data_IF_246757853907
#
_entry.id   IF_246757853907
#
_cell.length_a   1.000
_cell.length_b   1.000
_cell.length_c   1.000
_cell.angle_alpha   90.00
_cell.angle_beta   90.00
_cell.angle_gamma   90.00
#
_symmetry.space_group_name_H-M   'P 1'
#
loop_
_entity.id
_entity.type
_entity.pdbx_description
1 polymer ?
#
# COMPACT_ATOMS: atom_id res chain seq x y z
N UNK A 1 65.56 -35.97 24.60
CA UNK A 1 66.02 -35.06 23.62
C UNK A 1 64.87 -34.76 22.29
N UNK A 2 65.51 -32.76 22.27
CA UNK A 2 66.04 -32.28 20.97
C UNK A 2 65.52 -32.12 19.68
N UNK A 3 64.88 -31.16 19.49
CA UNK A 3 65.59 -29.66 19.43
C UNK A 3 64.62 -28.86 18.56
N UNK A 4 63.83 -28.02 18.97
CA UNK A 4 62.96 -27.51 17.80
C UNK A 4 63.86 -26.54 17.06
N UNK A 5 63.31 -25.41 16.56
CA UNK A 5 63.01 -24.52 15.43
C UNK A 5 63.13 -23.98 14.51
N UNK A 6 62.13 -23.68 13.33
CA UNK A 6 62.54 -22.19 12.37
C UNK A 6 61.09 -21.57 11.71
N UNK A 7 60.67 -20.74 12.08
CA UNK A 7 60.92 -19.57 11.56
C UNK A 7 60.96 -18.32 10.35
N UNK A 8 60.38 -17.83 9.81
CA UNK A 8 60.25 -16.46 9.58
C UNK A 8 58.72 -16.04 8.80
N UNK A 9 58.45 -14.64 9.12
CA UNK A 9 58.33 -13.44 9.18
C UNK A 9 58.12 -12.60 7.56
N UNK A 10 57.07 -12.07 7.23
CA UNK A 10 56.55 -10.94 8.42
C UNK A 10 56.31 -10.27 6.86
N UNK A 11 55.02 -9.28 7.09
CA UNK A 11 55.04 -7.82 6.78
C UNK A 11 53.77 -7.16 7.31
N UNK A 12 53.82 -5.94 8.28
CA UNK A 12 53.03 -5.07 9.21
C UNK A 12 53.33 -4.15 7.52
N UNK A 13 52.10 -3.49 7.18
CA UNK A 13 52.14 -1.67 6.97
C UNK A 13 50.65 -1.35 6.95
N UNK A 14 51.10 -0.49 7.71
CA UNK A 14 49.97 0.21 8.13
C UNK A 14 50.17 2.08 7.64
N UNK A 15 49.15 2.22 6.72
CA UNK A 15 48.97 4.01 6.32
C UNK A 15 47.48 4.06 6.11
N UNK A 16 46.82 5.18 6.30
CA UNK A 16 48.14 6.47 6.74
C UNK A 16 46.33 7.35 7.11
N UNK A 17 45.84 7.67 7.34
CA UNK A 17 44.44 8.80 7.77
C UNK A 17 45.35 10.24 6.90
N UNK A 18 44.61 11.02 6.28
CA UNK A 18 44.29 12.54 6.45
C UNK A 18 43.27 12.86 7.20
N UNK A 19 43.51 13.50 7.91
CA UNK A 19 42.67 14.66 8.90
C UNK A 19 42.66 16.12 8.14
N UNK A 20 41.52 16.44 7.70
CA UNK A 20 41.29 18.28 7.67
C UNK A 20 42.24 19.16 6.78
N UNK A 21 41.67 20.00 6.09
CA UNK A 21 41.73 21.36 6.24
C UNK A 21 41.10 22.38 5.50
N UNK A 22 39.92 23.25 6.55
CA UNK A 22 39.21 24.38 6.36
C UNK A 22 39.75 25.14 5.61
N UNK A 23 38.22 25.35 4.77
CA UNK A 23 38.45 27.06 4.12
C UNK A 23 37.14 27.61 4.24
N UNK A 24 36.18 28.43 4.30
CA UNK A 24 35.56 30.25 4.38
C UNK A 24 33.83 29.47 3.13
N UNK A 25 33.00 30.26 3.90
CA UNK A 25 32.30 31.35 2.99
C UNK A 25 32.87 32.25 2.79
N UNK A 26 32.19 33.42 1.96
CA UNK A 26 30.86 33.23 1.52
C UNK A 26 30.47 33.80 -0.10
N UNK A 27 28.70 33.62 -0.48
CA UNK A 27 27.87 34.56 -0.98
C UNK A 27 27.84 34.36 -2.85
N UNK A 28 26.90 34.58 -3.26
CA UNK A 28 26.42 35.05 -4.09
C UNK A 28 25.91 34.39 -5.97
N UNK A 29 24.60 34.54 -6.17
CA UNK A 29 23.91 34.77 -7.02
C UNK A 29 23.41 33.97 -7.56
N UNK A 30 21.98 34.32 -7.48
CA UNK A 30 20.95 33.83 -9.15
C UNK A 30 20.94 32.74 -9.53
N UNK A 31 19.12 32.11 -9.46
CA UNK A 31 18.53 31.65 -10.38
C UNK A 31 17.10 32.08 -10.16
N UNK A 32 16.29 32.28 -11.07
CA UNK A 32 15.11 33.20 -11.26
C UNK A 32 13.81 33.21 -10.80
N UNK A 33 13.64 34.46 -10.99
CA UNK A 33 11.55 34.61 -10.60
C UNK A 33 11.22 34.41 -12.25
N UNK A 34 10.08 33.83 -12.32
CA UNK A 34 8.50 33.87 -13.20
C UNK A 34 7.60 33.46 -12.49
N UNK A 35 6.95 34.46 -12.42
CA UNK A 35 5.10 34.64 -12.53
C UNK A 35 4.44 33.82 -12.93
N UNK A 36 3.26 34.32 -11.64
CA UNK A 36 1.75 34.07 -12.35
C UNK A 36 1.08 32.63 -11.74
N UNK A 37 -0.01 33.20 -11.25
CA UNK A 37 -1.36 33.29 -10.95
C UNK A 37 -2.48 33.65 -10.13
N UNK A 38 -3.01 34.35 -9.64
CA UNK A 38 -3.95 35.10 -9.02
C UNK A 38 -4.48 33.72 -8.94
N UNK A 39 -5.08 33.46 -7.30
CA UNK A 39 -6.35 32.66 -6.62
C UNK A 39 -7.27 33.80 -5.69
N UNK A 40 -7.91 33.90 -6.65
CA UNK A 40 -9.31 34.84 -6.43
C UNK A 40 -10.31 33.58 -6.32
N UNK A 41 -11.38 33.78 -5.13
CA UNK A 41 -12.71 32.77 -5.05
C UNK A 41 -12.54 31.90 -4.36
N UNK A 42 -13.05 32.33 -2.98
CA UNK A 42 -13.71 31.67 -1.82
C UNK A 42 -15.31 32.22 -1.19
N UNK A 43 -16.00 31.99 -1.15
CA UNK A 43 -17.05 32.54 -0.35
C UNK A 43 -17.65 33.68 -0.21
N UNK A 44 -19.09 33.63 -0.28
CA UNK A 44 -20.40 33.10 0.43
C UNK A 44 -21.64 33.41 -0.33
N UNK A 45 -22.46 32.54 -0.48
CA UNK A 45 -24.07 32.58 -0.89
C UNK A 45 -24.69 32.83 -0.12
N UNK A 46 -24.98 34.00 0.70
CA UNK A 46 -26.34 33.52 1.42
C UNK A 46 -27.17 35.23 0.66
N UNK A 47 -28.63 34.26 0.79
CA UNK A 47 -29.62 35.33 0.50
C UNK A 47 -30.82 35.10 -0.36
N UNK A 48 -31.69 33.78 0.03
CA UNK A 48 -33.19 34.33 0.81
C UNK A 48 -34.43 35.01 -0.54
N UNK A 49 -34.89 34.28 -0.30
CA UNK A 49 -36.66 34.83 -0.19
C UNK A 49 -37.23 34.74 -1.95
N UNK A 50 -38.18 34.45 -2.11
CA UNK A 50 -39.01 34.47 -2.36
C UNK A 50 -40.45 33.06 -2.73
N UNK A 51 -41.09 32.61 -2.16
CA UNK A 51 -42.32 32.91 -2.79
C UNK A 51 -43.48 32.76 -3.81
N UNK A 52 -44.24 32.28 -4.50
CA UNK A 52 -44.70 32.36 -5.56
C UNK A 52 -45.79 31.29 -6.01
N UNK A 53 -47.14 30.74 -4.97
CA UNK A 53 -47.64 29.93 -5.42
C UNK A 53 -48.78 30.24 -6.76
N UNK A 54 -49.07 29.17 -7.11
CA UNK A 54 -49.57 28.86 -8.52
C UNK A 54 -50.29 27.63 -8.71
N UNK A 55 -51.49 27.47 -8.50
CA UNK A 55 -52.28 26.62 -8.96
C UNK A 55 -52.79 26.62 -10.17
N UNK A 56 -52.21 25.84 -10.69
CA UNK A 56 -53.20 25.58 -12.61
C UNK A 56 -53.77 24.13 -12.54
N UNK A 57 -54.94 23.74 -12.84
CA UNK A 57 -55.20 22.51 -13.00
C UNK A 57 -55.65 22.10 -14.15
N UNK A 58 -56.07 20.93 -15.00
CA UNK A 58 -56.80 20.33 -15.71
C UNK A 58 -55.46 20.16 -16.87
N UNK A 59 -56.31 18.98 -17.72
CA UNK A 59 -55.54 17.68 -18.48
C UNK A 59 -55.39 17.88 -19.87
N UNK A 60 -54.67 16.94 -20.30
CA UNK A 60 -54.85 16.76 -22.14
C UNK A 60 -54.56 15.73 -22.41
N UNK A 61 -55.01 14.52 -22.50
CA UNK A 61 -54.29 13.62 -23.61
C UNK A 61 -54.91 13.73 -25.22
N UNK A 62 -53.89 13.81 -25.83
CA UNK A 62 -53.72 13.23 -27.35
C UNK A 62 -52.38 12.89 -27.62
N UNK A 63 -51.93 11.71 -28.06
CA UNK A 63 -50.56 11.46 -29.06
C UNK A 63 -50.77 12.24 -29.95
N UNK A 64 -49.34 12.45 -31.06
CA UNK A 64 -49.23 11.76 -32.14
C UNK A 64 -47.61 12.07 -32.37
N UNK A 65 -47.12 10.91 -33.01
CA UNK A 65 -45.87 11.10 -33.63
C UNK A 65 -45.05 12.86 -33.88
N UNK A 66 -43.60 13.05 -33.83
CA UNK A 66 -43.04 13.75 -34.55
C UNK A 66 -42.04 13.43 -34.42
N UNK A 67 -40.97 12.90 -35.73
CA UNK A 67 -39.89 12.74 -35.99
C UNK A 67 -38.90 13.80 -35.25
N UNK A 68 -37.31 13.28 -35.19
CA UNK A 68 -36.36 13.86 -35.63
C UNK A 68 -35.93 14.91 -34.71
N UNK A 69 -35.22 14.56 -33.67
CA UNK A 69 -33.94 15.85 -32.90
C UNK A 69 -32.76 14.48 -32.61
N UNK A 70 -31.89 14.07 -33.22
CA UNK A 70 -30.18 14.44 -33.00
C UNK A 70 -30.08 13.54 -32.17
N UNK A 71 -28.91 12.18 -31.79
CA UNK A 71 -28.98 12.24 -30.46
C UNK A 71 -27.68 12.59 -30.34
N UNK A 72 -27.37 14.59 -29.57
CA UNK A 72 -26.69 15.12 -29.25
C UNK A 72 -25.17 14.81 -28.89
N UNK A 73 -24.01 14.54 -30.19
CA UNK A 73 -22.81 14.16 -30.13
C UNK A 73 -22.32 14.54 -28.60
N UNK A 74 -22.48 15.10 -27.21
CA UNK A 74 -22.58 15.77 -26.48
C UNK A 74 -22.74 14.51 -25.30
N UNK A 75 -23.23 13.25 -25.40
CA UNK A 75 -23.71 12.04 -24.77
C UNK A 75 -22.67 11.63 -25.14
N UNK A 76 -21.62 11.09 -26.44
CA UNK A 76 -20.75 10.31 -26.80
C UNK A 76 -19.17 10.11 -26.37
N UNK A 77 -19.32 12.23 -25.64
CA UNK A 77 -17.96 12.87 -25.95
C UNK A 77 -17.73 12.47 -24.18
N UNK A 78 -19.02 12.91 -23.23
CA UNK A 78 -19.17 12.68 -22.25
C UNK A 78 -18.77 11.09 -21.29
N UNK A 79 -19.49 10.26 -22.41
CA UNK A 79 -19.19 8.59 -22.14
C UNK A 79 -18.13 8.14 -22.21
N UNK A 80 -17.52 9.19 -23.11
CA UNK A 80 -15.77 8.43 -23.31
C UNK A 80 -14.80 9.34 -22.36
N UNK A 81 -15.13 10.15 -21.88
CA UNK A 81 -14.59 11.19 -20.67
C UNK A 81 -14.49 10.37 -19.25
N UNK A 82 -16.06 9.86 -19.11
CA UNK A 82 -16.19 9.37 -17.78
C UNK A 82 -15.58 7.44 -17.43
N UNK A 83 -15.22 7.01 -19.15
CA UNK A 83 -14.57 5.79 -18.80
C UNK A 83 -13.11 5.41 -19.06
N UNK A 84 -12.54 6.17 -17.98
CA UNK A 84 -10.93 5.64 -18.09
C UNK A 84 -10.90 4.51 -17.13
N UNK A 85 -11.77 3.44 -17.46
CA UNK A 85 -12.12 2.05 -16.93
C UNK A 85 -10.37 1.51 -16.69
N UNK A 86 -10.02 1.71 -15.84
CA UNK A 86 -8.77 1.21 -15.21
C UNK A 86 -8.57 -0.72 -16.43
N UNK A 87 -8.18 -0.41 -17.38
CA UNK A 87 -8.29 -1.56 -18.44
C UNK A 87 -7.50 -2.85 -17.73
N UNK A 88 -6.78 -3.05 -16.75
CA UNK A 88 -5.84 -3.70 -16.22
C UNK A 88 -6.90 -5.14 -16.03
N UNK A 89 -6.61 -5.75 -16.62
CA UNK A 89 -7.46 -7.13 -16.44
C UNK A 89 -7.35 -7.96 -15.05
N UNK A 90 -7.95 -8.75 -14.85
CA UNK A 90 -8.51 -9.05 -13.44
C UNK A 90 -7.22 -9.83 -12.68
N UNK A 91 -6.68 -10.76 -13.70
CA UNK A 91 -5.58 -11.44 -13.48
C UNK A 91 -4.20 -10.75 -13.24
N UNK A 92 -4.21 -9.40 -13.82
CA UNK A 92 -3.07 -8.80 -13.43
C UNK A 92 -2.88 -8.77 -11.96
N UNK A 93 -4.25 -8.40 -11.16
CA UNK A 93 -5.23 -8.09 -9.67
C UNK A 93 -4.43 -9.08 -9.15
N UNK A 94 -4.75 -10.35 -9.71
CA UNK A 94 -4.53 -11.96 -9.04
C UNK A 94 -3.33 -12.08 -9.32
N UNK A 95 -2.14 -11.98 -10.02
CA UNK A 95 -1.05 -12.28 -9.88
C UNK A 95 0.01 -11.68 -8.90
N UNK A 96 -0.53 -10.08 -8.40
CA UNK A 96 -0.08 -9.39 -7.70
C UNK A 96 -0.63 -10.02 -6.33
N UNK A 97 -1.35 -11.00 -5.97
CA UNK A 97 -1.97 -11.65 -4.81
C UNK A 97 -1.05 -12.41 -4.77
N UNK A 98 -0.57 -12.94 -5.25
CA UNK A 98 -0.04 -14.39 -5.48
C UNK A 98 1.42 -14.10 -4.92
N UNK A 99 1.90 -13.07 -5.74
CA UNK A 99 2.98 -12.86 -5.32
C UNK A 99 3.19 -11.99 -3.87
N UNK A 100 2.46 -11.38 -3.32
CA UNK A 100 2.55 -11.10 -1.85
C UNK A 100 1.94 -12.38 -1.59
N UNK A 101 1.53 -13.52 -1.37
CA UNK A 101 1.52 -14.69 -1.14
C UNK A 101 2.16 -15.48 -0.87
N UNK A 102 3.14 -15.76 -1.95
CA UNK A 102 4.54 -16.08 -1.92
C UNK A 102 5.69 -15.43 -0.92
N UNK A 103 5.27 -13.79 -0.89
CA UNK A 103 6.32 -12.69 0.07
C UNK A 103 6.21 -13.70 1.52
N UNK A 104 4.89 -13.36 1.75
CA UNK A 104 4.52 -13.99 2.78
C UNK A 104 5.28 -14.98 3.15
N UNK A 105 5.05 -16.55 2.61
CA UNK A 105 5.73 -17.39 2.70
C UNK A 105 7.13 -17.53 3.44
N UNK A 106 7.97 -16.20 2.58
CA UNK A 106 9.24 -16.41 2.85
C UNK A 106 9.58 -15.63 4.60
N UNK A 107 8.63 -14.95 5.03
CA UNK A 107 8.08 -14.67 6.40
C UNK A 107 8.44 -15.49 7.22
N UNK A 108 8.35 -17.12 7.10
CA UNK A 108 8.62 -17.88 7.89
C UNK A 108 10.12 -18.40 8.25
N UNK A 109 10.66 -17.98 6.78
CA UNK A 109 12.01 -17.98 7.48
C UNK A 109 13.12 -16.84 7.72
N UNK A 110 12.51 -15.61 7.84
CA UNK A 110 13.06 -14.43 8.95
C UNK A 110 12.47 -14.59 10.29
N UNK A 111 11.26 -15.32 10.55
CA UNK A 111 11.12 -15.33 11.78
C UNK A 111 11.79 -16.74 12.50
N UNK A 112 12.13 -17.64 11.46
CA UNK A 112 12.97 -18.49 11.71
C UNK A 112 14.37 -17.98 11.99
N UNK A 113 15.09 -17.61 11.64
CA UNK A 113 16.60 -16.51 11.97
C UNK A 113 16.36 -15.39 12.93
N UNK A 114 15.39 -15.16 13.49
CA UNK A 114 15.06 -13.74 14.36
C UNK A 114 15.25 -12.73 13.76
N UNK A 115 15.24 -12.34 12.59
CA UNK A 115 15.72 -11.49 11.46
C UNK A 115 13.54 -10.55 11.65
N UNK A 116 13.68 -10.42 12.99
CA UNK A 116 12.40 -9.45 12.82
C UNK A 116 11.81 -8.24 12.39
N UNK A 117 12.95 -7.30 12.41
CA UNK A 117 13.24 -6.03 11.56
C UNK A 117 13.36 -5.81 10.00
N UNK A 118 13.75 -7.32 9.14
CA UNK A 118 13.63 -7.32 7.99
C UNK A 118 12.34 -8.04 7.66
N UNK A 119 11.45 -8.41 8.41
CA UNK A 119 10.37 -8.89 8.25
C UNK A 119 9.21 -8.16 7.99
N UNK A 120 9.26 -7.12 9.13
CA UNK A 120 8.69 -5.90 8.84
C UNK A 120 8.86 -4.88 7.66
N UNK A 121 10.21 -4.86 7.12
CA UNK A 121 10.37 -4.36 5.92
C UNK A 121 9.79 -4.61 5.08
N UNK A 122 9.73 -5.99 5.14
CA UNK A 122 9.21 -6.68 3.58
C UNK A 122 7.63 -6.56 3.70
N UNK A 123 7.25 -6.07 4.80
CA UNK A 123 5.39 -6.00 4.90
C UNK A 123 5.01 -4.47 4.64
N UNK A 124 5.96 -3.62 4.72
CA UNK A 124 5.39 -2.44 4.62
C UNK A 124 6.26 -1.84 2.98
N UNK A 125 7.00 -2.50 2.98
CA UNK A 125 7.79 -1.62 1.36
C UNK A 125 6.94 -2.70 0.26
N UNK A 126 7.60 -2.74 -0.88
CA UNK A 126 7.30 -3.50 -2.19
C UNK A 126 5.91 -3.34 -2.64
N UNK A 127 5.61 -5.02 -2.72
CA UNK A 127 4.60 -5.51 -3.10
C UNK A 127 3.84 -5.65 -2.24
N UNK A 128 3.61 -5.52 -0.96
CA UNK A 128 2.51 -4.99 -0.25
C UNK A 128 1.18 -3.46 -0.30
N UNK A 129 2.61 -3.06 -1.04
CA UNK A 129 1.33 -1.43 -1.24
C UNK A 129 0.91 -1.60 -2.81
N UNK A 130 1.21 -2.51 -3.58
CA UNK A 130 0.37 -2.95 -5.14
C UNK A 130 -0.64 -4.07 -4.31
N UNK A 131 -0.34 -4.87 -3.55
CA UNK A 131 -1.28 -6.10 -3.00
C UNK A 131 -2.64 -5.30 -2.53
N UNK A 132 -2.25 -4.20 -1.63
CA UNK A 132 -3.55 -3.46 -0.99
C UNK A 132 -4.52 -2.75 -2.24
N UNK A 133 -3.89 -2.58 -3.28
CA UNK A 133 -4.61 -1.64 -4.21
C UNK A 133 -5.50 -2.82 -5.32
N UNK A 134 -4.62 -4.35 -5.46
CA UNK A 134 -4.78 -5.31 -6.14
C UNK A 134 -6.38 -5.89 -5.74
N UNK A 135 -5.83 -6.13 -4.21
CA UNK A 135 -7.68 -6.91 -2.75
C UNK A 135 -8.39 -5.49 -3.35
N UNK A 136 -8.24 -4.61 -3.27
CA UNK A 136 -9.49 -3.53 -3.26
C UNK A 136 -9.91 -3.76 -4.88
N UNK A 137 -9.46 -3.95 -5.81
CA UNK A 137 -9.85 -4.07 -6.98
C UNK A 137 -10.75 -5.40 -7.20
N UNK A 138 -9.73 -5.95 -6.57
CA UNK A 138 -11.22 -7.73 -6.97
C UNK A 138 -12.02 -8.05 -6.03
N UNK A 139 -12.11 -6.82 -4.32
CA UNK A 139 -13.46 -7.14 -4.21
C UNK A 139 -14.68 -6.50 -4.86
N UNK A 140 -14.06 -5.37 -5.21
CA UNK A 140 -15.07 -4.32 -5.96
C UNK A 140 -15.45 -5.43 -7.02
N UNK A 141 -14.44 -6.23 -8.06
CA UNK A 141 -14.49 -7.01 -9.03
C UNK A 141 -15.81 -8.14 -8.77
N UNK A 142 -15.62 -8.76 -7.65
CA UNK A 142 -16.29 -9.72 -6.73
C UNK A 142 -18.12 -9.13 -6.74
N UNK A 143 -18.48 -8.07 -6.09
CA UNK A 143 -19.14 -7.16 -5.83
C UNK A 143 -19.75 -7.39 -6.70
N UNK A 144 -19.51 -6.29 -8.14
CA UNK A 144 -20.02 -6.24 -9.54
C UNK A 144 -20.86 -7.63 -10.31
N UNK A 145 -19.98 -8.71 -9.34
CA UNK A 145 -20.30 -10.29 -10.15
C UNK A 145 -21.30 -10.80 -9.69
N UNK A 146 -21.72 -10.48 -8.26
CA UNK A 146 -22.56 -10.94 -7.19
C UNK A 146 -22.07 -12.30 -6.77
N UNK A 147 -20.81 -12.22 -6.71
CA UNK A 147 -19.83 -12.91 -5.99
C UNK A 147 -20.27 -13.39 -4.37
N UNK A 148 -20.01 -14.20 -3.70
CA UNK A 148 -19.73 -14.43 -2.04
C UNK A 148 -18.74 -13.63 -1.75
N UNK A 149 -19.72 -12.13 -0.66
CA UNK A 149 -18.59 -10.92 -0.34
C UNK A 149 -17.58 -11.33 0.73
N UNK A 150 -16.64 -11.16 0.29
CA UNK A 150 -14.86 -11.09 1.06
C UNK A 150 -14.82 -9.95 1.78
N UNK A 151 -15.11 -9.78 3.52
CA UNK A 151 -14.37 -8.15 3.95
C UNK A 151 -13.41 -8.21 3.53
N UNK A 152 -13.34 -6.97 3.02
CA UNK A 152 -11.79 -6.54 2.67
C UNK A 152 -10.93 -6.42 4.43
N UNK A 153 -11.65 -6.15 5.33
CA UNK A 153 -10.83 -6.47 7.01
C UNK A 153 -10.21 -7.80 7.33
N UNK A 154 -11.22 -8.55 6.51
CA UNK A 154 -10.60 -10.39 6.72
C UNK A 154 -9.26 -10.87 6.09
N UNK A 155 -8.88 -9.68 4.98
CA UNK A 155 -7.27 -10.33 4.31
C UNK A 155 -6.57 -9.04 4.98
N UNK A 156 -6.55 -8.37 5.69
CA UNK A 156 -5.82 -6.86 6.07
C UNK A 156 -5.74 -7.41 7.33
N UNK A 157 -6.32 -7.58 7.94
CA UNK A 157 -6.26 -7.85 9.67
C UNK A 157 -4.84 -9.01 10.04
N UNK A 158 -5.26 -10.46 9.13
CA UNK A 158 -3.94 -10.88 9.50
C UNK A 158 -2.51 -10.03 9.23
N UNK A 159 -2.50 -9.22 8.02
CA UNK A 159 -0.91 -8.23 7.78
C UNK A 159 -0.96 -7.18 9.34
N UNK A 160 -1.96 -6.89 9.47
CA UNK A 160 -1.81 -6.04 10.54
C UNK A 160 -1.33 -6.73 11.76
N UNK A 161 -1.76 -8.17 11.96
CA UNK A 161 -1.62 -8.86 13.64
C UNK A 161 0.24 -9.57 13.28
N UNK A 162 0.55 -9.88 12.11
CA UNK A 162 1.99 -9.96 11.65
C UNK A 162 2.93 -8.97 12.16
N UNK A 163 2.56 -7.93 11.34
CA UNK A 163 3.48 -6.52 11.59
C UNK A 163 3.41 -5.93 13.52
N UNK A 164 2.25 -6.40 13.88
CA UNK A 164 2.22 -6.53 15.67
C UNK A 164 2.90 -6.96 16.10
N UNK A 165 3.27 -8.42 16.11
CA UNK A 165 3.69 -9.19 16.22
C UNK A 165 5.18 -9.52 16.14
N UNK A 166 5.50 -9.20 15.14
CA UNK A 166 6.97 -8.87 14.74
C UNK A 166 7.37 -7.99 15.69
N UNK A 167 6.49 -6.50 15.78
CA UNK A 167 7.02 -5.50 16.57
C UNK A 167 7.35 -5.80 17.66
N UNK A 168 6.28 -6.73 18.27
CA UNK A 168 6.31 -6.91 19.95
C UNK A 168 7.55 -8.50 19.62
N UNK A 169 8.17 -9.15 19.39
CA UNK A 169 9.12 -10.22 19.38
C UNK A 169 10.68 -9.34 19.28
N UNK A 170 10.70 -8.71 18.47
CA UNK A 170 12.08 -7.43 18.59
C UNK A 170 11.77 -6.62 19.63
N UNK A 171 11.12 -6.48 20.16
CA UNK A 171 11.14 -5.59 21.52
C UNK A 171 11.51 -6.42 22.83
N UNK A 172 10.57 -7.55 23.09
CA UNK A 172 11.25 -9.29 23.88
C UNK A 172 12.39 -9.46 23.55
N UNK A 173 13.16 -9.59 22.37
CA UNK A 173 14.40 -9.66 22.26
C UNK A 173 15.59 -9.24 22.41
N UNK A 174 15.26 -7.69 22.94
CA UNK A 174 16.00 -6.73 23.50
C UNK A 174 16.30 -7.19 25.32
N UNK A 175 14.88 -7.46 25.91
CA UNK A 175 15.00 -8.06 26.86
C UNK A 175 15.70 -9.36 27.34
N UNK A 176 16.93 -9.43 28.04
CA UNK A 176 17.58 -10.29 28.39
C UNK A 176 16.99 -11.07 29.59
N UNK A 177 15.79 -11.34 29.91
CA UNK A 177 15.26 -12.38 31.04
C UNK A 177 14.95 -13.31 30.35
N UNK A 178 14.90 -14.46 31.33
CA UNK A 178 14.46 -15.89 31.26
C UNK A 178 12.90 -15.98 31.03
N UNK A 179 12.09 -15.00 31.77
CA UNK A 179 10.67 -15.10 31.60
C UNK A 179 10.68 -14.29 30.08
N UNK A 180 11.18 -13.85 29.43
CA UNK A 180 10.84 -12.66 28.13
C UNK A 180 11.00 -14.47 27.02
N UNK A 181 11.78 -15.41 27.04
CA UNK A 181 12.05 -16.52 26.47
C UNK A 181 11.05 -17.22 26.09
N UNK A 182 10.15 -17.57 26.97
CA UNK A 182 8.80 -18.19 27.01
C UNK A 182 7.52 -17.40 26.23
N UNK A 183 7.49 -16.41 25.96
CA UNK A 183 6.83 -15.02 25.96
C UNK A 183 6.79 -15.19 24.13
N UNK A 184 8.32 -14.98 23.72
CA UNK A 184 8.92 -15.27 22.38
C UNK A 184 8.65 -16.21 21.54
N UNK A 185 8.69 -17.32 22.07
CA UNK A 185 8.42 -18.43 21.94
C UNK A 185 6.51 -18.52 20.90
N UNK A 186 5.85 -18.42 22.35
CA UNK A 186 4.64 -18.17 22.00
C UNK A 186 3.83 -16.46 21.10
N UNK A 187 4.50 -15.94 20.65
CA UNK A 187 4.37 -14.88 19.84
C UNK A 187 5.08 -15.30 18.63
N UNK A 188 5.78 -15.95 18.34
CA UNK A 188 6.46 -17.24 17.11
C UNK A 188 5.30 -17.48 16.43
N UNK A 189 4.29 -18.60 17.54
CA UNK A 189 3.17 -19.11 17.39
C UNK A 189 2.68 -18.73 16.89
N UNK A 190 1.93 -17.52 17.10
CA UNK A 190 0.80 -16.39 16.78
C UNK A 190 1.28 -16.19 15.40
N UNK A 191 2.46 -15.74 14.71
CA UNK A 191 2.59 -15.42 13.96
C UNK A 191 2.84 -15.98 12.72
N UNK A 192 3.21 -17.38 13.22
CA UNK A 192 2.58 -18.91 12.21
C UNK A 192 1.30 -18.69 11.80
N UNK A 193 0.72 -18.48 12.92
CA UNK A 193 -0.72 -18.57 12.52
C UNK A 193 -1.78 -17.62 11.83
N UNK A 194 -1.07 -16.75 12.02
CA UNK A 194 -1.29 -15.50 11.35
C UNK A 194 -0.70 -15.19 9.87
N UNK A 195 0.54 -15.90 9.89
CA UNK A 195 0.58 -16.58 8.17
C UNK A 195 -0.22 -17.57 7.70
N UNK A 196 -0.81 -18.50 8.13
CA UNK A 196 -1.60 -19.36 7.52
C UNK A 196 -2.64 -18.85 7.44
N UNK A 197 -3.33 -18.15 8.16
CA UNK A 197 -4.30 -17.09 8.30
C UNK A 197 -4.47 -16.42 7.00
N UNK A 198 -3.21 -15.76 7.54
CA UNK A 198 -3.28 -14.90 5.71
C UNK A 198 -3.29 -16.01 4.56
N UNK A 199 -2.30 -16.68 4.20
CA UNK A 199 -2.25 -17.43 3.42
C UNK A 199 -3.53 -18.18 2.91
N UNK A 200 -4.76 -18.42 3.90
CA UNK A 200 -5.67 -19.36 3.40
C UNK A 200 -7.16 -18.08 3.09
N UNK A 201 -6.75 -16.83 3.43
CA UNK A 201 -7.83 -15.62 3.34
C UNK A 201 -7.37 -15.47 2.06
N UNK A 202 -6.06 -15.55 1.35
CA UNK A 202 -5.88 -14.70 -0.17
C UNK A 202 -6.09 -15.91 -1.19
N UNK A 203 -6.12 -16.84 -0.78
CA UNK A 203 -6.94 -18.45 -1.28
C UNK A 203 -7.76 -18.07 -1.99
N UNK A 204 -8.94 -18.25 -1.37
CA UNK A 204 -10.21 -17.97 -1.11
C UNK A 204 -10.99 -16.27 -1.85
N UNK A 205 -9.86 -15.60 -2.04
CA UNK A 205 -10.01 -14.23 -2.82
C UNK A 205 -9.69 -14.21 -4.13
N UNK A 206 -8.24 -15.85 -4.26
CA UNK A 206 -8.38 -15.47 -5.88
C UNK A 206 -8.69 -16.68 -6.68
N UNK A 207 -9.63 -17.83 -5.84
CA UNK A 207 -10.25 -19.42 -6.22
C UNK A 207 -11.84 -18.33 -6.51
N UNK A 208 -12.00 -17.46 -7.45
CA UNK A 208 -13.08 -17.42 -8.30
C UNK A 208 -13.07 -17.60 -9.81
#
# INVERSE_FOLDING_TARGET
MLVSPRSSAGATTAARSPACSAARSPACCASPALLRRNRASSASRRGVLLSGAGVFLLPFTFGDEALAAEPSKSKRGLARYIRRKDTTSIDQYRSDVVEAKTQVGGLVELVKNDDYESGRKLLREGTFKTFRNSVRAIVTFRDLNKAPPVPIQDVFQPLETIDSLLLANYLLSEKEDEASKGELEETRAKIFDAIDTFQQVTQNLIEI
#
